data_IF_101116871137
#
_entry.id   IF_101116871137
#
_cell.length_a   1.000
_cell.length_b   1.000
_cell.length_c   1.000
_cell.angle_alpha   90.00
_cell.angle_beta   90.00
_cell.angle_gamma   90.00
#
_symmetry.space_group_name_H-M   'P 1'
#
loop_
_entity.id
_entity.type
_entity.pdbx_description
1 polymer ?
#
# COMPACT_ATOMS: atom_id res chain seq x y z
N UNK A 1 -18.67 -11.34 -12.11
CA UNK A 1 -17.14 -10.70 -11.89
C UNK A 1 -16.97 -9.14 -12.21
N UNK A 2 -17.30 -8.46 -10.71
CA UNK A 2 -16.84 -6.60 -11.58
C UNK A 2 -15.67 -5.83 -12.17
N UNK A 3 -16.12 -5.30 -13.20
CA UNK A 3 -15.14 -4.71 -13.73
C UNK A 3 -14.64 -3.28 -12.89
N UNK A 4 -13.27 -2.98 -12.40
CA UNK A 4 -13.51 -1.20 -11.78
C UNK A 4 -14.13 -0.62 -12.24
N UNK A 5 -14.51 -0.40 -13.44
CA UNK A 5 -15.46 0.56 -14.12
C UNK A 5 -17.05 0.65 -13.46
N UNK A 6 -17.24 -0.39 -12.74
CA UNK A 6 -18.53 -0.75 -12.77
C UNK A 6 -19.07 -0.84 -11.07
N UNK A 7 -17.98 -0.40 -10.68
CA UNK A 7 -18.11 -0.50 -8.77
C UNK A 7 -18.15 0.76 -8.28
N UNK A 8 -19.48 0.73 -7.87
CA UNK A 8 -20.40 1.79 -7.26
C UNK A 8 -20.84 1.94 -5.76
N UNK A 9 -20.30 0.68 -5.13
CA UNK A 9 -20.50 0.85 -4.04
C UNK A 9 -19.63 0.12 -2.82
N UNK A 10 -19.22 0.20 -1.49
CA UNK A 10 -18.72 -0.08 -0.75
C UNK A 10 -18.28 -1.76 -0.70
N UNK A 11 -19.59 -2.53 -1.00
CA UNK A 11 -19.53 -3.44 -1.34
C UNK A 11 -18.48 -4.20 -2.52
N UNK A 12 -18.57 -3.45 -3.63
CA UNK A 12 -18.10 -3.78 -5.41
C UNK A 12 -16.68 -3.81 -4.82
N UNK A 13 -16.58 -2.74 -4.44
CA UNK A 13 -14.58 -2.22 -3.28
C UNK A 13 -14.26 -3.60 -2.95
N UNK A 14 -14.70 -4.20 -2.18
CA UNK A 14 -14.50 -5.41 -1.60
C UNK A 14 -14.34 -6.61 -2.17
N UNK A 15 -14.78 -6.90 -3.01
CA UNK A 15 -14.91 -7.88 -4.07
C UNK A 15 -13.68 -7.77 -5.15
N UNK A 16 -13.33 -6.76 -5.10
CA UNK A 16 -12.11 -6.33 -6.24
C UNK A 16 -11.06 -7.62 -6.16
N UNK A 17 -10.61 -8.03 -7.83
CA UNK A 17 -9.49 -8.52 -7.20
C UNK A 17 -8.43 -8.15 -8.04
N UNK A 18 -7.30 -7.93 -6.94
CA UNK A 18 -6.11 -7.16 -7.39
C UNK A 18 -5.36 -7.62 -8.70
N UNK A 19 -5.58 -8.66 -9.38
CA UNK A 19 -4.51 -9.07 -10.34
C UNK A 19 -5.47 -8.01 -11.67
N UNK A 20 -6.97 -7.65 -11.40
CA UNK A 20 -6.86 -6.40 -12.90
C UNK A 20 -7.13 -5.18 -12.87
N UNK A 21 -6.14 -4.75 -11.67
CA UNK A 21 -6.21 -3.58 -10.91
C UNK A 21 -4.89 -2.82 -11.69
N UNK A 22 -3.67 -3.34 -12.40
CA UNK A 22 -2.37 -3.31 -12.49
C UNK A 22 -2.48 -2.78 -14.10
N UNK A 23 -2.06 -1.15 -14.20
CA UNK A 23 -1.91 -1.01 -15.69
C UNK A 23 -0.83 -1.41 -15.98
N UNK A 24 -0.68 -0.83 -17.44
CA UNK A 24 0.68 -1.35 -17.92
C UNK A 24 2.26 -1.51 -17.73
N UNK A 25 2.25 -0.37 -16.44
CA UNK A 25 3.42 -0.34 -15.68
C UNK A 25 3.88 -1.08 -14.41
N UNK A 26 2.94 -1.52 -14.23
CA UNK A 26 2.23 -2.71 -12.49
C UNK A 26 2.23 -1.55 -11.56
N UNK A 27 1.58 -0.30 -11.96
CA UNK A 27 0.64 0.81 -11.14
C UNK A 27 -0.54 0.15 -10.64
N UNK A 28 -1.14 0.03 -9.15
CA UNK A 28 -2.28 -0.36 -9.01
C UNK A 28 -2.92 0.88 -8.94
N UNK A 29 -4.24 1.06 -9.82
CA UNK A 29 -5.04 2.36 -10.28
C UNK A 29 -6.65 1.94 -9.21
N UNK A 30 -6.59 1.72 -7.83
CA UNK A 30 -7.57 1.45 -7.29
C UNK A 30 -8.04 2.77 -7.16
N UNK A 31 -8.84 3.48 -8.24
CA UNK A 31 -9.43 4.92 -8.72
C UNK A 31 -9.75 4.36 -10.05
N UNK A 32 -11.19 5.25 -9.60
CA UNK A 32 -12.33 5.43 -10.10
C UNK A 32 -12.76 5.83 -11.23
N UNK A 33 -11.50 6.34 -11.46
CA UNK A 33 -10.72 7.11 -13.02
C UNK A 33 -11.43 9.01 -12.74
N UNK A 34 -11.28 9.29 -11.10
CA UNK A 34 -11.86 10.51 -10.90
C UNK A 34 -10.68 11.32 -10.42
N UNK A 35 -9.48 10.34 -9.94
CA UNK A 35 -8.54 10.85 -8.84
C UNK A 35 -7.19 12.11 -9.10
N UNK A 36 -7.15 12.80 -8.82
CA UNK A 36 -6.64 14.55 -8.81
C UNK A 36 -7.18 14.80 -10.14
N UNK A 37 -8.35 14.78 -10.56
CA UNK A 37 -8.91 15.00 -12.06
C UNK A 37 -10.08 16.05 -11.90
N UNK A 38 -9.95 16.71 -10.14
CA UNK A 38 -11.00 17.32 -9.56
C UNK A 38 -12.31 17.26 -9.64
N UNK A 39 -12.88 15.80 -9.88
CA UNK A 39 -13.69 14.94 -9.77
C UNK A 39 -14.09 14.08 -8.54
N UNK A 40 -15.64 14.29 -7.72
CA UNK A 40 -16.00 13.09 -7.09
C UNK A 40 -15.19 12.12 -7.31
N UNK A 41 -14.76 11.70 -6.41
CA UNK A 41 -14.41 9.80 -6.31
C UNK A 41 -15.41 9.32 -6.91
N UNK A 42 -16.85 9.24 -6.05
CA UNK A 42 -17.68 7.77 -5.85
C UNK A 42 -18.61 9.06 -7.47
N UNK A 43 -18.69 9.54 -7.84
CA UNK A 43 -19.41 9.68 -9.10
C UNK A 43 -19.40 10.81 -10.07
N UNK A 44 -17.62 10.87 -10.18
CA UNK A 44 -17.23 11.91 -11.28
C UNK A 44 -17.87 12.95 -11.24
N UNK A 45 -18.69 13.39 -9.86
CA UNK A 45 -19.41 14.78 -11.00
C UNK A 45 -18.05 16.28 -10.10
N UNK A 46 -18.30 16.82 -10.84
CA UNK A 46 -16.94 18.23 -10.63
C UNK A 46 -16.90 18.82 -9.61
N UNK A 47 -15.77 18.70 -8.54
CA UNK A 47 -15.51 19.45 -7.59
C UNK A 47 -15.35 20.88 -7.70
N UNK A 48 -15.98 22.02 -6.53
CA UNK A 48 -15.64 22.84 -6.39
C UNK A 48 -15.20 23.47 -5.10
N UNK A 49 -14.72 25.07 -5.09
CA UNK A 49 -14.37 25.06 -3.92
C UNK A 49 -12.74 24.68 -3.40
N UNK A 50 -12.62 23.99 -1.64
CA UNK A 50 -11.89 23.28 -1.20
C UNK A 50 -12.41 21.75 -1.38
N UNK A 51 -13.22 21.70 -1.80
CA UNK A 51 -13.97 20.02 -2.10
C UNK A 51 -12.69 19.29 -3.16
N UNK A 52 -11.77 18.46 -2.44
CA UNK A 52 -10.54 17.83 -3.21
C UNK A 52 -10.80 16.22 -3.65
N UNK A 53 -11.82 15.80 -3.19
CA UNK A 53 -11.51 14.06 -3.07
C UNK A 53 -13.14 13.59 -3.53
N UNK A 54 -14.12 14.00 -2.96
CA UNK A 54 -15.59 13.87 -2.61
C UNK A 54 -16.70 15.03 -2.95
N UNK A 55 -17.90 14.87 -3.28
CA UNK A 55 -18.94 16.10 -3.31
C UNK A 55 -19.94 15.49 -2.30
N UNK A 56 -19.89 17.08 -1.63
CA UNK A 56 -20.89 17.09 0.42
C UNK A 56 -22.18 16.19 -1.13
N UNK A 57 -22.83 16.83 -2.29
CA UNK A 57 -24.61 16.42 -2.23
C UNK A 57 -24.91 15.12 -1.69
N UNK A 58 -24.12 14.17 -2.33
CA UNK A 58 -24.75 12.56 -2.21
C UNK A 58 -23.96 12.02 -1.28
N UNK A 59 -23.43 12.69 -0.15
CA UNK A 59 -23.43 12.16 0.91
C UNK A 59 -21.85 10.96 0.66
N UNK A 60 -21.73 11.12 -0.31
CA UNK A 60 -20.32 10.28 -0.88
C UNK A 60 -18.96 10.64 0.77
N UNK A 61 -18.70 11.65 1.00
CA UNK A 61 -17.76 11.97 2.31
C UNK A 61 -17.86 10.83 3.31
N UNK A 62 -18.72 10.37 3.69
CA UNK A 62 -19.18 9.48 4.14
C UNK A 62 -18.68 8.20 3.52
N UNK A 63 -18.88 7.54 2.41
CA UNK A 63 -18.19 6.38 2.22
C UNK A 63 -16.76 6.55 1.82
N UNK A 64 -16.42 7.58 1.17
CA UNK A 64 -14.88 7.95 1.38
C UNK A 64 -14.46 7.69 2.93
N UNK A 65 -15.03 8.11 3.88
CA UNK A 65 -14.80 7.93 5.18
C UNK A 65 -14.35 6.68 5.61
N UNK A 66 -15.52 5.94 5.02
CA UNK A 66 -15.34 4.35 5.30
C UNK A 66 -14.33 3.65 5.02
N UNK A 67 -14.32 3.78 3.55
CA UNK A 67 -13.76 2.99 3.01
C UNK A 67 -12.30 3.56 3.12
N UNK A 68 -11.25 4.55 3.49
CA UNK A 68 -9.90 5.20 2.97
C UNK A 68 -9.62 5.80 4.78
N UNK A 69 -10.25 6.09 5.44
CA UNK A 69 -10.05 5.66 6.52
C UNK A 69 -9.23 4.31 7.24
N UNK A 70 -7.64 4.62 7.91
CA UNK A 70 -7.09 3.33 8.51
C UNK A 70 -8.11 2.94 9.94
N UNK A 71 -8.43 3.26 10.45
CA UNK A 71 -9.44 2.97 11.63
C UNK A 71 -10.41 1.80 10.93
N UNK A 72 -11.31 2.66 10.17
CA UNK A 72 -12.60 1.70 9.61
C UNK A 72 -11.63 0.43 8.85
N UNK A 73 -10.80 0.78 7.75
CA UNK A 73 -10.11 -0.25 7.35
C UNK A 73 -9.23 -1.36 8.16
N UNK A 74 -9.09 -1.09 8.97
CA UNK A 74 -8.60 -2.31 9.79
C UNK A 74 -9.39 -2.96 10.88
N UNK A 75 -10.05 -2.48 11.35
CA UNK A 75 -11.54 -3.17 11.89
C UNK A 75 -11.83 -4.19 10.67
N UNK A 76 -12.02 -3.45 9.98
CA UNK A 76 -12.56 -4.24 8.84
C UNK A 76 -11.98 -5.55 8.03
N UNK A 77 -10.50 -5.40 8.67
CA UNK A 77 -9.88 -6.24 8.01
C UNK A 77 -9.83 -7.02 8.90
N UNK A 78 -9.54 -6.94 10.20
CA UNK A 78 -9.84 -7.96 11.02
C UNK A 78 -11.00 -8.33 11.21
N UNK A 79 -12.21 -8.18 10.92
CA UNK A 79 -13.88 -8.81 11.16
C UNK A 79 -12.86 -9.90 9.91
N UNK A 80 -12.82 -9.66 8.85
CA UNK A 80 -12.83 -10.61 7.40
C UNK A 80 -11.86 -11.71 8.05
N UNK A 81 -11.15 -11.87 8.49
CA UNK A 81 -10.21 -12.73 8.81
C UNK A 81 -10.62 -13.31 10.49
N UNK A 82 -11.80 -13.13 11.02
CA UNK A 82 -12.22 -13.73 11.84
C UNK A 82 -11.39 -13.55 13.70
N UNK A 83 -10.49 -12.38 13.43
CA UNK A 83 -9.38 -12.18 14.19
C UNK A 83 -8.57 -13.23 14.46
N UNK A 84 -8.08 -13.82 13.35
CA UNK A 84 -6.98 -14.94 12.98
C UNK A 84 -5.83 -13.97 11.85
N UNK A 85 -5.07 -14.64 12.01
CA UNK A 85 -3.57 -14.45 10.98
C UNK A 85 -4.13 -15.41 9.83
N UNK A 86 -3.81 -14.46 8.79
CA UNK A 86 -4.11 -15.10 7.02
C UNK A 86 -3.58 -15.96 7.15
N UNK A 87 -1.87 -16.27 7.19
CA UNK A 87 -0.99 -17.40 7.34
C UNK A 87 -1.02 -18.54 8.67
N UNK A 88 -1.60 -19.41 8.51
CA UNK A 88 -2.22 -20.66 9.46
C UNK A 88 -0.99 -21.49 9.68
N UNK A 89 0.33 -21.11 9.37
CA UNK A 89 1.54 -21.69 9.30
C UNK A 89 1.74 -22.09 10.91
N UNK A 90 1.92 -20.64 11.76
CA UNK A 90 1.88 -20.76 12.80
C UNK A 90 0.55 -21.18 13.78
N UNK A 91 0.44 -22.60 13.91
CA UNK A 91 -0.44 -22.93 14.77
C UNK A 91 -0.52 -22.29 16.04
N UNK A 92 -1.33 -21.90 16.52
CA UNK A 92 -1.04 -20.96 17.90
C UNK A 92 -0.50 -21.75 18.78
N UNK A 93 0.60 -21.44 20.20
CA UNK A 93 0.80 -21.89 21.00
C UNK A 93 -0.11 -21.07 22.34
N UNK A 94 -1.11 -21.87 22.64
CA UNK A 94 -1.94 -21.68 23.83
C UNK A 94 -1.36 -21.02 24.70
N UNK A 95 -0.14 -20.91 24.61
CA UNK A 95 0.49 -19.89 26.18
C UNK A 95 1.46 -18.94 25.46
N UNK A 96 1.37 -18.16 24.26
CA UNK A 96 1.83 -17.25 23.52
C UNK A 96 0.61 -16.11 23.96
N UNK A 97 1.51 -14.85 25.12
CA UNK A 97 0.63 -14.13 25.05
C UNK A 97 -0.07 -13.25 23.89
N UNK A 98 -1.16 -13.15 23.88
CA UNK A 98 -2.46 -12.31 23.38
C UNK A 98 -1.45 -11.89 22.02
N UNK A 99 -1.17 -13.06 21.02
CA UNK A 99 -0.60 -11.78 19.83
C UNK A 99 -1.24 -11.20 19.15
N UNK A 100 -0.64 -10.15 19.31
CA UNK A 100 -1.56 -8.90 18.93
C UNK A 100 -2.03 -8.57 17.20
N UNK A 101 -2.87 -8.80 16.72
CA UNK A 101 -2.67 -9.48 15.14
C UNK A 101 -2.75 -7.75 14.75
N UNK A 102 -1.95 -7.95 13.76
CA UNK A 102 -1.25 -6.55 13.06
C UNK A 102 -1.94 -6.58 11.66
N UNK A 103 -2.35 -5.47 11.22
CA UNK A 103 -3.18 -5.03 9.96
C UNK A 103 -2.02 -4.38 9.29
N UNK A 104 -1.26 -5.08 7.49
CA UNK A 104 -0.24 -5.03 7.14
C UNK A 104 -0.80 -4.57 5.75
N UNK A 105 -0.68 -3.87 4.94
CA UNK A 105 -0.51 -3.22 3.70
C UNK A 105 0.27 -4.21 2.35
N UNK A 106 -0.68 -5.04 1.65
CA UNK A 106 0.09 -5.97 0.72
C UNK A 106 1.24 -5.22 -0.11
N UNK A 107 0.55 -3.82 -0.54
CA UNK A 107 1.42 -2.67 -1.26
C UNK A 107 1.79 -1.70 -0.38
N UNK A 108 3.08 -1.62 -0.31
CA UNK A 108 3.59 -0.52 0.78
C UNK A 108 2.82 1.00 0.55
N UNK A 109 2.78 1.54 1.50
CA UNK A 109 2.44 3.27 1.39
C UNK A 109 3.65 4.12 1.02
N UNK A 110 4.36 3.90 0.05
CA UNK A 110 5.65 4.98 -0.97
C UNK A 110 5.40 6.34 -0.24
N UNK A 111 5.76 6.99 0.26
CA UNK A 111 5.22 8.70 0.42
C UNK A 111 4.13 8.60 1.18
N UNK A 112 3.02 7.37 1.11
CA UNK A 112 1.27 8.42 1.64
C UNK A 112 1.02 8.51 3.13
N UNK A 113 0.31 9.18 3.16
CA UNK A 113 0.05 9.52 5.01
C UNK A 113 -1.15 8.20 4.91
N UNK A 114 -1.07 7.17 6.00
CA UNK A 114 -1.66 5.98 6.40
C UNK A 114 -3.22 6.04 6.96
N UNK A 115 -3.37 7.62 7.73
CA UNK A 115 -4.48 7.69 8.09
C UNK A 115 -5.58 8.09 6.96
N UNK A 116 -5.30 8.46 5.53
CA UNK A 116 -6.08 8.77 4.70
C UNK A 116 -5.30 8.34 3.47
N UNK A 117 -5.95 6.77 2.64
CA UNK A 117 -5.29 6.63 1.49
C UNK A 117 -6.54 6.12 0.36
N UNK A 118 -6.11 5.71 -0.59
CA UNK A 118 -6.77 4.71 -1.31
C UNK A 118 -6.62 3.09 -1.17
N UNK A 119 -5.08 3.57 -0.68
CA UNK A 119 -4.24 2.15 -0.47
C UNK A 119 -5.18 1.47 0.93
N UNK A 120 -6.03 1.82 1.34
CA UNK A 120 -6.58 1.43 2.62
C UNK A 120 -8.09 0.43 2.28
N UNK A 121 -7.91 -0.09 1.36
CA UNK A 121 -9.34 -0.67 0.58
C UNK A 121 -8.54 -1.93 1.07
N UNK A 122 -9.61 -3.19 1.39
CA UNK A 122 -9.81 -4.46 2.04
C UNK A 122 -8.68 -5.16 1.40
N UNK A 123 -8.51 -5.70 -0.21
CA UNK A 123 -8.14 -6.73 -0.90
C UNK A 123 -6.08 -6.01 -1.02
N UNK A 124 -6.26 -4.73 0.03
CA UNK A 124 -4.87 -4.51 -0.06
C UNK A 124 -4.32 -4.60 0.86
N UNK A 125 -5.08 -5.48 2.14
CA UNK A 125 -4.94 -5.73 3.82
C UNK A 125 -4.70 -6.83 4.25
N UNK A 126 -4.25 -7.45 4.82
CA UNK A 126 -3.86 -8.58 5.83
C UNK A 126 -3.70 -8.64 7.19
N UNK A 127 -4.29 -9.44 7.65
CA UNK A 127 -4.01 -9.88 8.81
C UNK A 127 -2.97 -10.51 9.42
N UNK A 128 -2.06 -10.56 10.08
CA UNK A 128 -1.23 -11.31 10.60
C UNK A 128 -0.73 -11.00 12.08
N UNK A 129 -0.64 -11.99 12.32
CA UNK A 129 0.06 -12.38 13.73
C UNK A 129 1.79 -11.48 13.93
N UNK A 130 2.53 -11.51 14.81
CA UNK A 130 3.42 -10.78 15.21
C UNK A 130 4.66 -10.85 13.86
N UNK A 131 4.94 -12.36 14.17
CA UNK A 131 6.16 -13.56 13.54
C UNK A 131 5.97 -13.67 12.06
N UNK A 132 4.88 -13.60 11.60
CA UNK A 132 4.29 -13.39 9.90
C UNK A 132 4.38 -12.12 9.47
N UNK A 133 4.27 -11.00 10.44
CA UNK A 133 4.42 -9.42 10.05
C UNK A 133 5.91 -9.39 9.64
N UNK A 134 7.03 -10.09 11.12
CA UNK A 134 8.40 -9.31 10.81
C UNK A 134 8.29 -10.77 9.97
N UNK A 135 8.48 -11.81 9.31
CA UNK A 135 8.82 -12.18 8.28
C UNK A 135 8.53 -11.73 6.73
N UNK A 136 6.79 -11.43 6.60
CA UNK A 136 6.70 -10.38 5.62
C UNK A 136 7.79 -9.11 5.30
N UNK A 137 8.11 -8.57 6.73
CA UNK A 137 8.87 -7.47 6.46
C UNK A 137 10.45 -7.62 5.91
N UNK A 138 11.05 -8.93 6.43
CA UNK A 138 12.04 -9.69 6.49
C UNK A 138 11.90 -9.52 4.34
N UNK A 139 11.30 -10.18 3.93
CA UNK A 139 10.78 -10.72 2.45
C UNK A 139 10.72 -9.44 1.76
N UNK A 140 10.02 -8.25 2.04
CA UNK A 140 9.93 -6.91 1.25
C UNK A 140 11.11 -6.52 1.25
N UNK A 141 12.31 -6.44 1.91
CA UNK A 141 13.17 -5.21 2.16
C UNK A 141 14.26 -5.72 1.16
N UNK A 142 14.55 -4.75 -0.15
CA UNK A 142 14.91 -4.72 -0.98
C UNK A 142 16.86 -5.45 -0.48
N UNK A 143 16.80 -6.68 -1.20
CA UNK A 143 18.22 -6.78 -1.17
C UNK A 143 19.44 -6.05 -1.10
N UNK A 144 19.86 -6.06 0.01
CA UNK A 144 21.12 -4.68 0.56
C UNK A 144 22.00 -4.93 -0.71
N UNK A 145 22.19 -3.98 -1.29
CA UNK A 145 22.67 -3.72 -2.31
C UNK A 145 24.57 -3.33 -1.24
N UNK A 146 25.17 -4.59 -1.15
CA UNK A 146 26.17 -4.50 -0.98
C UNK A 146 27.03 -3.47 -1.73
N UNK A 147 27.10 -2.19 -1.05
CA UNK A 147 28.20 -1.38 -1.50
C UNK A 147 29.59 -1.91 -1.69
N UNK A 148 30.20 -2.12 -2.51
CA UNK A 148 31.63 -2.60 -2.45
C UNK A 148 32.22 -1.56 -1.31
N UNK A 149 33.34 -2.23 -0.73
CA UNK A 149 33.93 -1.66 0.72
C UNK A 149 34.51 -0.02 0.12
N UNK A 150 34.29 1.06 1.03
CA UNK A 150 34.85 2.30 0.55
C UNK A 150 36.32 1.87 -0.08
N UNK A 151 36.74 2.82 -1.21
CA UNK A 151 38.01 3.07 -2.13
C UNK A 151 38.90 2.79 -0.82
N UNK A 152 39.63 2.26 -0.38
CA UNK A 152 41.32 2.17 0.51
C UNK A 152 41.50 3.74 -0.02
N UNK A 153 42.35 4.51 0.85
CA UNK A 153 43.06 5.26 0.24
C UNK A 153 43.90 5.44 -0.77
N UNK A 154 44.64 3.98 -0.90
CA UNK A 154 45.64 3.95 -2.06
C UNK A 154 44.79 3.45 -3.26
N UNK A 155 43.56 3.06 -3.04
CA UNK A 155 42.82 2.49 -4.51
C UNK A 155 42.17 3.56 -5.26
N UNK A 156 41.80 4.84 -3.97
CA UNK A 156 41.50 6.29 -4.17
C UNK A 156 42.16 7.03 -5.17
N UNK A 157 43.88 6.91 -4.57
CA UNK A 157 45.03 7.83 -5.27
C UNK A 157 44.60 6.98 -6.99
N UNK A 158 45.16 5.58 -7.27
CA UNK A 158 45.01 4.91 -8.19
C UNK A 158 43.95 5.13 -9.11
N UNK A 159 42.80 5.60 -8.66
CA UNK A 159 42.22 5.59 -9.60
C UNK A 159 41.81 7.11 -9.58
N UNK A 160 42.12 8.26 -8.88
CA UNK A 160 41.68 9.43 -9.12
C UNK A 160 43.42 9.72 -10.36
N UNK A 161 44.45 9.11 -9.85
CA UNK A 161 45.69 9.11 -10.97
C UNK A 161 45.37 8.49 -12.43
N UNK A 162 44.83 7.39 -12.64
CA UNK A 162 44.11 6.96 -13.99
C UNK A 162 43.48 7.67 -14.52
N UNK A 163 42.13 8.66 -13.81
CA UNK A 163 41.55 9.65 -14.33
C UNK A 163 42.53 10.66 -14.96
N UNK A 164 43.32 11.52 -14.43
CA UNK A 164 44.25 12.47 -15.04
C UNK A 164 45.10 11.94 -16.06
N UNK A 165 45.40 10.35 -16.03
CA UNK A 165 46.09 9.56 -17.11
C UNK A 165 45.45 9.43 -18.50
N UNK A 166 44.00 8.91 -18.19
CA UNK A 166 43.33 9.53 -19.61
C UNK A 166 42.91 10.12 -19.99
N UNK A 167 42.57 11.68 -19.59
CA UNK A 167 43.02 12.83 -20.52
C UNK A 167 41.43 13.48 -20.52
N UNK A 168 40.72 12.59 -19.71
CA UNK A 168 39.31 12.74 -19.80
C UNK A 168 38.67 14.32 -19.39
N UNK A 169 39.25 15.20 -20.08
CA UNK A 169 38.35 16.63 -20.05
C UNK A 169 36.99 16.62 -20.52
#
# INVERSE_FOLDING_TARGET
MLNMAEATTGEDIAQFIVETGKDAVGTYHILTGHEGMGLCFWCGVGLVGRQKRYCKHNAHWREYWRHFSWGFARDWCLERYDNRCANFRHVHSPYSPALALEVHHIIPLEGHDRIWTAYNLPWNLIVLDHWCHVELHAAMRPPKLKLPPPLSADQRVREGQQVMELGIS
#
